data_IF_778316026582
#
_entry.id   IF_778316026582
#
_cell.length_a   1.000
_cell.length_b   1.000
_cell.length_c   1.000
_cell.angle_alpha   90.00
_cell.angle_beta   90.00
_cell.angle_gamma   90.00
#
_symmetry.space_group_name_H-M   'P 1'
#
loop_
_entity.id
_entity.type
_entity.pdbx_description
1 polymer ?
#
# COMPACT_ATOMS: atom_id res chain seq x y z
N UNK A 1 13.39 -20.37 18.24
CA UNK A 1 12.83 -19.88 16.46
C UNK A 1 12.29 -18.51 16.12
N UNK A 2 11.95 -17.85 17.24
CA UNK A 2 11.50 -16.26 17.10
C UNK A 2 12.50 -15.59 16.21
N UNK A 3 14.04 -15.42 16.19
CA UNK A 3 14.88 -15.09 15.32
C UNK A 3 14.87 -15.63 13.96
N UNK A 4 14.53 -16.65 13.53
CA UNK A 4 14.58 -17.46 12.33
C UNK A 4 13.47 -17.30 11.51
N UNK A 5 12.39 -16.74 12.35
CA UNK A 5 11.34 -16.36 11.88
C UNK A 5 11.99 -15.11 10.83
N UNK A 6 12.44 -13.71 12.16
CA UNK A 6 12.33 -12.87 11.72
C UNK A 6 13.18 -12.56 10.70
N UNK A 7 13.97 -13.44 10.50
CA UNK A 7 15.17 -13.46 8.85
C UNK A 7 14.13 -13.65 8.06
N UNK A 8 13.54 -14.67 8.45
CA UNK A 8 13.07 -15.15 6.80
C UNK A 8 12.05 -14.16 6.53
N UNK A 9 10.95 -13.25 7.48
CA UNK A 9 9.99 -12.42 7.23
C UNK A 9 10.81 -11.45 6.94
N UNK A 10 11.81 -10.51 7.25
CA UNK A 10 12.83 -9.66 6.60
C UNK A 10 13.13 -9.78 5.27
N UNK A 11 13.69 -10.82 4.80
CA UNK A 11 14.43 -11.49 3.63
C UNK A 11 12.79 -11.30 2.59
N UNK A 12 11.56 -11.67 3.12
CA UNK A 12 10.83 -12.14 2.03
C UNK A 12 10.10 -10.79 2.12
N UNK A 13 10.36 -9.22 2.52
CA UNK A 13 9.73 -8.23 2.61
C UNK A 13 10.51 -7.39 1.30
N UNK A 14 11.76 -7.88 0.65
CA UNK A 14 12.44 -7.50 -0.19
C UNK A 14 11.93 -8.10 -1.53
N UNK A 15 10.83 -8.80 -1.55
CA UNK A 15 10.07 -10.04 -2.48
C UNK A 15 11.15 -10.04 -3.36
N UNK A 16 11.77 -11.54 -2.76
CA UNK A 16 13.15 -11.74 -4.22
C UNK A 16 12.53 -12.73 -5.15
N UNK A 17 13.04 -12.60 -5.75
CA UNK A 17 12.82 -13.00 -7.56
C UNK A 17 13.37 -14.31 -7.56
N UNK A 18 14.11 -14.87 -6.61
CA UNK A 18 14.71 -16.16 -6.46
C UNK A 18 15.00 -16.68 -5.31
N UNK A 19 15.14 -18.12 -5.25
CA UNK A 19 15.57 -18.50 -4.30
C UNK A 19 17.26 -17.97 -4.31
N UNK A 20 17.95 -17.86 -5.23
CA UNK A 20 19.43 -17.61 -4.77
C UNK A 20 19.45 -15.70 -4.19
N UNK A 21 18.48 -15.29 -4.33
CA UNK A 21 18.40 -13.99 -4.10
C UNK A 21 18.09 -13.63 -2.73
N UNK A 22 17.15 -15.01 -2.37
CA UNK A 22 16.53 -14.60 -1.05
C UNK A 22 18.09 -15.79 -0.14
N UNK A 23 18.53 -16.52 -0.19
CA UNK A 23 19.78 -16.97 0.23
C UNK A 23 20.73 -15.96 0.61
N UNK A 24 20.70 -15.22 -0.71
CA UNK A 24 22.16 -14.13 -0.62
C UNK A 24 21.49 -13.10 0.94
N UNK A 25 20.48 -12.57 0.58
CA UNK A 25 19.48 -12.05 1.68
C UNK A 25 19.60 -13.07 3.45
N UNK A 26 19.28 -13.77 3.29
CA UNK A 26 19.12 -14.69 4.33
C UNK A 26 20.86 -14.80 5.20
N UNK A 27 22.25 -14.94 4.23
CA UNK A 27 23.06 -14.88 4.43
C UNK A 27 23.67 -13.70 5.55
N UNK A 28 22.84 -12.33 4.77
CA UNK A 28 23.30 -11.13 5.19
C UNK A 28 22.53 -10.85 6.58
N UNK A 29 21.35 -11.53 7.18
CA UNK A 29 20.96 -10.87 7.68
C UNK A 29 20.92 -12.30 8.99
N UNK A 30 22.44 -12.25 9.37
CA UNK A 30 22.78 -13.01 10.26
C UNK A 30 22.30 -13.00 11.60
N UNK A 31 22.62 -14.12 12.96
CA UNK A 31 22.08 -13.62 14.03
C UNK A 31 22.54 -12.33 14.65
N UNK A 32 23.66 -12.14 14.52
CA UNK A 32 24.50 -10.87 15.40
C UNK A 32 23.91 -9.37 13.98
N UNK A 33 23.62 -9.63 13.10
CA UNK A 33 22.95 -8.19 12.47
C UNK A 33 21.41 -8.22 12.65
N UNK A 34 20.70 -9.27 13.56
CA UNK A 34 19.31 -9.24 13.93
C UNK A 34 19.26 -8.59 15.25
N UNK A 35 20.51 -9.06 15.95
CA UNK A 35 20.40 -8.49 17.34
C UNK A 35 20.62 -6.86 17.45
N UNK A 36 21.63 -6.42 16.27
CA UNK A 36 22.13 -4.84 15.96
C UNK A 36 21.12 -4.04 16.42
N UNK A 37 20.21 -4.69 14.66
CA UNK A 37 18.95 -4.36 14.18
C UNK A 37 17.86 -3.90 15.26
N UNK A 38 17.50 -5.18 16.10
CA UNK A 38 16.84 -5.20 17.35
C UNK A 38 17.00 -3.78 18.11
N UNK A 39 18.50 -3.86 18.53
CA UNK A 39 18.71 -2.81 19.41
C UNK A 39 18.70 -1.39 18.85
N UNK A 40 18.93 -1.21 17.61
CA UNK A 40 19.10 0.14 16.93
C UNK A 40 17.18 0.42 16.70
N UNK A 41 16.43 -0.65 16.63
CA UNK A 41 15.37 -0.10 16.81
C UNK A 41 14.82 0.07 18.24
N UNK A 42 15.49 -0.52 19.17
CA UNK A 42 15.15 0.27 20.80
C UNK A 42 15.56 1.27 21.02
N UNK A 43 17.08 1.69 20.33
CA UNK A 43 16.99 2.97 21.30
C UNK A 43 16.72 4.17 19.93
N UNK A 44 16.47 3.83 18.95
CA UNK A 44 15.83 5.40 18.24
C UNK A 44 14.34 4.99 18.53
N UNK A 45 13.66 4.05 19.07
CA UNK A 45 12.04 4.46 19.65
C UNK A 45 12.15 4.75 21.07
N UNK A 46 13.25 5.00 21.85
CA UNK A 46 13.31 5.77 23.02
C UNK A 46 13.53 6.93 22.99
N UNK A 47 14.75 7.09 21.93
CA UNK A 47 14.84 8.64 21.11
C UNK A 47 14.14 9.53 21.00
N UNK A 48 13.11 8.78 20.25
CA UNK A 48 11.80 9.61 19.93
C UNK A 48 10.47 9.54 20.73
N UNK A 49 10.79 9.35 22.02
CA UNK A 49 9.74 9.71 23.06
C UNK A 49 10.53 10.80 23.80
N UNK A 50 10.99 11.68 23.54
CA UNK A 50 11.42 12.65 24.72
C UNK A 50 10.62 13.74 23.81
N UNK A 51 10.17 14.47 25.32
CA UNK A 51 9.14 15.40 25.01
C UNK A 51 9.32 16.69 24.22
N UNK A 52 10.38 17.34 23.91
CA UNK A 52 10.80 18.27 22.51
C UNK A 52 9.83 17.42 21.70
N UNK A 53 10.59 16.16 20.77
CA UNK A 53 10.23 15.23 20.07
C UNK A 53 8.44 15.14 19.50
N UNK A 54 7.75 14.48 21.13
CA UNK A 54 6.12 14.37 20.88
C UNK A 54 6.08 15.76 20.36
N UNK A 55 6.31 16.62 21.08
CA UNK A 55 5.68 18.06 20.76
C UNK A 55 5.80 18.71 19.72
N UNK A 56 6.57 18.49 18.85
CA UNK A 56 7.48 18.25 17.32
C UNK A 56 6.27 17.78 16.42
N UNK A 57 6.16 16.31 16.96
CA UNK A 57 5.40 15.56 16.37
C UNK A 57 3.83 15.80 16.22
N UNK A 58 3.20 16.37 17.38
CA UNK A 58 2.04 16.89 17.62
C UNK A 58 1.86 18.10 16.51
N UNK A 59 2.45 18.43 16.79
CA UNK A 59 2.80 19.97 15.44
C UNK A 59 2.59 19.80 14.27
N UNK A 60 3.51 18.67 13.69
CA UNK A 60 3.75 18.81 12.37
C UNK A 60 2.64 17.01 12.05
N UNK A 61 1.94 16.44 12.78
CA UNK A 61 1.18 15.40 12.66
C UNK A 61 -0.23 16.01 11.95
N UNK A 62 -0.78 16.82 11.85
CA UNK A 62 -1.96 17.74 10.61
C UNK A 62 -1.62 17.86 9.47
N UNK A 63 -0.70 18.37 9.31
CA UNK A 63 0.24 18.11 8.01
C UNK A 63 0.92 16.83 7.07
N UNK A 64 1.29 16.25 7.95
CA UNK A 64 1.48 14.55 7.48
C UNK A 64 0.47 13.74 7.04
N UNK A 65 -0.65 14.41 8.10
CA UNK A 65 -2.22 13.86 7.97
C UNK A 65 -2.72 14.06 6.45
N UNK A 66 -2.99 15.44 6.44
CA UNK A 66 -3.53 16.10 5.42
C UNK A 66 -2.42 15.36 4.17
N UNK A 67 -0.80 15.41 3.74
CA UNK A 67 -0.54 14.83 2.77
C UNK A 67 -0.46 13.59 1.72
N UNK A 68 -0.84 12.92 3.22
CA UNK A 68 -1.66 11.29 3.35
C UNK A 68 -2.64 10.96 2.44
N UNK A 69 -3.58 12.39 2.68
CA UNK A 69 -5.02 12.49 2.30
C UNK A 69 -4.83 12.60 0.61
N UNK A 70 -4.00 13.76 0.71
CA UNK A 70 -3.94 13.88 -0.82
C UNK A 70 -3.35 12.86 -1.78
N UNK A 71 -2.33 12.50 -1.56
CA UNK A 71 -1.74 11.19 -1.63
C UNK A 71 -2.85 9.96 -2.29
N UNK A 72 -3.72 10.24 -1.54
CA UNK A 72 -4.57 9.21 -1.59
C UNK A 72 -5.66 9.55 -1.86
N UNK A 73 -6.20 10.24 -2.50
CA UNK A 73 -7.26 10.94 -3.04
C UNK A 73 -6.77 11.09 -4.88
N UNK A 74 -5.06 11.34 -4.97
CA UNK A 74 -4.50 11.22 -6.15
C UNK A 74 -4.84 9.57 -6.99
N UNK A 75 -4.14 8.76 -5.61
CA UNK A 75 -4.52 7.85 -6.05
C UNK A 75 -5.91 6.94 -6.25
N UNK A 76 -6.98 7.74 -5.57
CA UNK A 76 -8.40 7.25 -6.18
C UNK A 76 -8.78 8.00 -7.35
N UNK A 77 -8.03 9.38 -7.98
CA UNK A 77 -8.49 9.41 -8.98
C UNK A 77 -7.29 9.09 -10.31
N UNK A 78 -6.51 8.62 -10.02
CA UNK A 78 -5.82 7.86 -11.24
C UNK A 78 -6.54 6.31 -11.25
N UNK A 79 -7.29 5.57 -10.63
CA UNK A 79 -7.78 4.70 -10.32
C UNK A 79 -7.42 3.17 -10.60
N UNK A 80 -8.49 2.05 -10.11
CA UNK A 80 -7.56 0.97 -9.85
C UNK A 80 -8.40 -0.23 -10.21
N UNK A 81 -7.60 -1.30 -10.89
CA UNK A 81 -8.67 -2.21 -11.50
C UNK A 81 -8.84 -3.89 -10.14
N UNK A 82 -9.96 -4.22 -10.14
CA UNK A 82 -10.55 -5.24 -9.09
C UNK A 82 -10.96 -6.29 -9.71
N UNK A 83 -10.54 -7.71 -9.34
CA UNK A 83 -10.81 -8.86 -10.01
C UNK A 83 -11.96 -9.35 -9.49
N UNK A 84 -13.38 -9.34 -9.73
CA UNK A 84 -14.40 -10.45 -9.70
C UNK A 84 -13.98 -11.35 -8.66
N UNK A 85 -15.44 -11.56 -7.71
CA UNK A 85 -15.36 -12.78 -7.04
C UNK A 85 -15.69 -13.92 -7.52
N UNK A 86 -16.86 -14.00 -8.75
CA UNK A 86 -18.01 -14.84 -9.19
C UNK A 86 -17.39 -15.56 -10.34
N UNK A 87 -16.52 -15.09 -10.46
CA UNK A 87 -15.77 -15.12 -12.41
C UNK A 87 -15.59 -16.87 -12.37
N UNK A 88 -16.82 -17.88 -12.38
CA UNK A 88 -16.15 -19.42 -12.43
C UNK A 88 -15.75 -20.06 -13.82
N UNK A 89 -15.86 -19.77 -14.76
CA UNK A 89 -15.57 -20.24 -16.07
C UNK A 89 -13.90 -19.06 -16.26
N UNK A 90 -13.21 -19.26 -17.19
CA UNK A 90 -12.16 -19.11 -18.07
C UNK A 90 -11.64 -17.62 -18.29
N UNK A 91 -12.65 -16.79 -18.01
CA UNK A 91 -12.39 -15.13 -18.22
C UNK A 91 -12.26 -14.46 -17.10
N UNK A 92 -10.99 -14.17 -16.54
CA UNK A 92 -10.67 -12.78 -15.69
C UNK A 92 -11.19 -12.16 -15.72
N UNK A 93 -12.80 -11.84 -15.45
CA UNK A 93 -13.13 -10.62 -15.53
C UNK A 93 -12.86 -9.50 -14.32
N UNK A 94 -12.75 -8.41 -14.74
CA UNK A 94 -11.91 -7.34 -14.03
C UNK A 94 -13.20 -6.20 -13.84
N UNK A 95 -12.93 -4.92 -13.47
CA UNK A 95 -13.95 -3.76 -13.70
C UNK A 95 -12.90 -2.79 -12.91
N UNK A 96 -13.30 -1.61 -13.06
CA UNK A 96 -11.85 -0.67 -12.92
C UNK A 96 -13.11 0.32 -12.14
N UNK A 97 -12.63 1.04 -11.73
CA UNK A 97 -12.99 2.01 -10.66
C UNK A 97 -11.88 3.48 -10.49
N UNK A 98 -12.73 4.65 -10.81
CA UNK A 98 -11.41 5.91 -10.43
C UNK A 98 -12.47 6.86 -10.09
N UNK A 99 -11.89 7.76 -9.26
CA UNK A 99 -12.42 8.83 -9.13
C UNK A 99 -12.61 9.96 -10.01
N UNK A 100 -13.61 11.29 -9.92
CA UNK A 100 -13.63 12.13 -11.00
C UNK A 100 -12.06 12.95 -10.40
N UNK A 101 -11.94 14.17 -11.00
CA UNK A 101 -10.65 15.01 -10.35
C UNK A 101 -11.43 16.19 -9.43
N UNK A 102 -12.82 16.12 -9.27
CA UNK A 102 -13.28 17.11 -8.46
C UNK A 102 -13.84 16.45 -7.11
N UNK A 103 -13.30 15.10 -6.61
CA UNK A 103 -13.37 14.20 -5.80
C UNK A 103 -15.41 13.98 -5.58
N UNK A 104 -16.24 14.44 -6.30
CA UNK A 104 -17.62 13.76 -6.16
C UNK A 104 -18.07 12.75 -6.90
N UNK A 105 -17.63 11.94 -8.22
CA UNK A 105 -17.80 11.27 -8.62
C UNK A 105 -17.41 9.90 -8.45
N UNK A 106 -17.49 8.64 -8.27
CA UNK A 106 -16.89 7.29 -8.85
C UNK A 106 -17.36 6.97 -10.21
N UNK A 107 -16.42 6.97 -10.93
CA UNK A 107 -16.70 6.32 -12.43
C UNK A 107 -15.94 4.76 -12.37
N UNK A 108 -16.92 3.70 -12.79
CA UNK A 108 -16.37 2.20 -12.67
C UNK A 108 -17.44 1.74 -13.81
N UNK A 109 -16.48 0.61 -14.12
CA UNK A 109 -17.18 0.06 -15.57
C UNK A 109 -16.36 -1.52 -15.63
N UNK A 110 -16.66 -2.67 -16.28
CA UNK A 110 -16.35 -3.96 -16.52
C UNK A 110 -15.47 -3.58 -17.61
N UNK A 111 -14.23 -4.28 -17.42
CA UNK A 111 -12.94 -4.66 -17.82
C UNK A 111 -12.88 -6.19 -18.41
N UNK A 112 -12.62 -6.35 -19.68
CA UNK A 112 -12.21 -7.61 -20.57
C UNK A 112 -10.79 -8.26 -20.17
N UNK A 113 -10.09 -7.21 -20.05
CA UNK A 113 -8.61 -7.46 -19.85
C UNK A 113 -8.10 -6.05 -18.68
N UNK A 114 -7.06 -7.03 -18.11
CA UNK A 114 -6.40 -6.15 -16.88
C UNK A 114 -5.65 -4.91 -18.01
N UNK A 115 -6.03 -3.54 -17.68
CA UNK A 115 -5.52 -2.61 -18.33
C UNK A 115 -4.08 -2.36 -18.28
N UNK A 116 -3.46 -2.05 -19.51
CA UNK A 116 -2.15 -1.51 -19.72
C UNK A 116 -1.79 -0.64 -19.49
N UNK A 117 -2.49 0.61 -19.01
CA UNK A 117 -2.58 2.05 -19.20
C UNK A 117 -3.65 2.79 -18.25
N UNK A 118 -4.17 4.18 -18.04
CA UNK A 118 -4.79 5.00 -17.85
C UNK A 118 -6.25 4.18 -18.82
N UNK A 119 -7.17 4.14 -17.64
CA UNK A 119 -8.77 3.76 -18.39
C UNK A 119 -9.41 5.24 -18.44
N UNK A 120 -9.83 5.69 -19.79
CA UNK A 120 -10.27 7.38 -19.55
C UNK A 120 -11.71 7.30 -18.76
N UNK A 121 -12.34 8.65 -18.40
CA UNK A 121 -13.52 8.24 -17.91
C UNK A 121 -14.81 8.19 -18.37
N UNK A 122 -14.64 8.53 -19.40
CA UNK A 122 -16.07 8.47 -20.82
C UNK A 122 -16.38 6.82 -20.88
N UNK A 123 -15.05 6.07 -20.80
CA UNK A 123 -14.82 4.80 -21.59
C UNK A 123 -15.71 3.57 -19.89
N UNK A 124 -15.88 4.36 -18.97
CA UNK A 124 -17.20 3.88 -17.95
C UNK A 124 -18.12 3.61 -17.60
N UNK A 125 -19.00 2.96 -17.48
CA UNK A 125 -21.00 2.78 -17.81
C UNK A 125 -21.12 3.39 -16.37
N UNK A 126 -20.72 3.19 -15.44
CA UNK A 126 -21.54 3.61 -14.34
C UNK A 126 -21.06 4.71 -13.21
N UNK A 127 -21.78 5.25 -12.85
CA UNK A 127 -21.39 6.51 -11.66
C UNK A 127 -22.09 5.99 -10.31
N UNK A 128 -21.24 6.63 -9.38
CA UNK A 128 -21.80 6.98 -7.85
C UNK A 128 -21.15 8.13 -6.89
N UNK A 129 -22.54 9.22 -6.96
CA UNK A 129 -21.88 9.73 -6.05
C UNK A 129 -21.32 9.45 -4.80
N UNK A 130 -20.45 10.01 -4.51
CA UNK A 130 -19.43 9.68 -3.11
C UNK A 130 -20.63 10.00 -2.03
N UNK A 131 -21.28 10.84 -1.71
CA UNK A 131 -22.03 11.57 -0.94
C UNK A 131 -23.77 10.52 -0.51
N UNK A 132 -23.58 9.39 -1.44
CA UNK A 132 -24.10 8.64 -1.79
C UNK A 132 -23.84 7.12 -0.93
N UNK A 133 -22.70 7.16 -0.87
CA UNK A 133 -21.91 5.54 -0.05
C UNK A 133 -22.40 5.90 1.38
N UNK A 134 -22.61 5.13 1.84
CA UNK A 134 -22.62 4.89 3.48
C UNK A 134 -21.28 4.22 4.25
N UNK A 135 -20.73 4.68 5.20
CA UNK A 135 -19.53 4.27 5.87
C UNK A 135 -20.10 2.80 6.46
#
# INVERSE_FOLDING_TARGET
MQVVKEQIMRALTTKPSSLDQFKSKLQNLSYTEILKIRQSERMNQEDFQSRPILELKEKIQPEILELIKQQRLNRLVEGTCFRKLNSRRRQDKFWYCRLSPNHKVLHYGDLEESPQGEVPHDSLQDKCNIWEINP
#
